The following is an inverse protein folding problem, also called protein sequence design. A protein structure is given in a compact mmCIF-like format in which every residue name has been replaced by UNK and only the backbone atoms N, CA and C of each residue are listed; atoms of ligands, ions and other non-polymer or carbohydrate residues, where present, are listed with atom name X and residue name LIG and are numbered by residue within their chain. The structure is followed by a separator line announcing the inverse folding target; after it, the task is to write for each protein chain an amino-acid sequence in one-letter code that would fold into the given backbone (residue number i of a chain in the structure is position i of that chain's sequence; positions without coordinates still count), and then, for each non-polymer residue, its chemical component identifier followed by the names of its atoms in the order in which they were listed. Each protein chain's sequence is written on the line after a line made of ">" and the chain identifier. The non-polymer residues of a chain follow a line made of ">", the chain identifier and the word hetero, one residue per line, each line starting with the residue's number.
data_IF_227475880507
#
_entry.id   IF_227475880507
#
_cell.length_a   1.000
_cell.length_b   1.000
_cell.length_c   1.000
_cell.angle_alpha   90.00
_cell.angle_beta   90.00
_cell.angle_gamma   90.00
#
_symmetry.space_group_name_H-M   'P 1'
#
loop_
_entity.id
_entity.type
_entity.pdbx_description
1 polymer ?
#
# COMPACT_ATOMS: atom_id res chain seq x y z
N UNK A 1 -19.92 -14.10 -4.13
CA UNK A 1 -19.72 -12.86 -3.99
C UNK A 1 -19.50 -11.46 -5.06
N UNK A 2 -20.03 -10.68 -5.03
CA UNK A 2 -19.69 -9.15 -5.81
C UNK A 2 -18.16 -9.13 -5.87
N UNK A 3 -17.08 -9.53 -5.22
CA UNK A 3 -15.91 -9.63 -5.15
C UNK A 3 -15.54 -10.50 -5.86
N UNK A 4 -15.53 -11.46 -5.80
CA UNK A 4 -15.45 -13.21 -6.52
C UNK A 4 -16.09 -13.17 -7.92
N UNK A 5 -16.86 -12.39 -8.42
CA UNK A 5 -17.52 -12.10 -9.68
C UNK A 5 -16.58 -10.74 -10.71
N UNK A 6 -15.68 -10.02 -10.02
CA UNK A 6 -14.95 -8.51 -10.05
C UNK A 6 -13.37 -8.97 -10.52
N UNK A 7 -12.89 -10.04 -9.25
CA UNK A 7 -11.63 -10.81 -9.71
C UNK A 7 -11.30 -11.63 -10.47
N UNK A 8 -12.71 -12.60 -10.96
CA UNK A 8 -12.87 -13.33 -12.45
C UNK A 8 -13.27 -12.44 -13.31
N UNK A 9 -13.26 -11.32 -13.61
CA UNK A 9 -13.33 -10.77 -14.34
C UNK A 9 -15.42 -10.62 -15.21
N UNK A 10 -16.24 -11.18 -14.59
CA UNK A 10 -17.24 -11.64 -14.87
C UNK A 10 -18.34 -10.62 -14.05
N UNK A 11 -18.62 -9.59 -14.74
CA UNK A 11 -19.62 -8.83 -14.65
C UNK A 11 -18.85 -7.32 -14.46
N UNK A 12 -19.59 -6.24 -15.14
CA UNK A 12 -19.45 -4.86 -14.88
C UNK A 12 -19.90 -4.26 -13.17
N UNK A 13 -19.34 -3.74 -12.30
CA UNK A 13 -18.82 -3.48 -11.25
C UNK A 13 -20.02 -1.94 -11.34
N UNK A 14 -21.13 -1.70 -11.11
CA UNK A 14 -21.83 -0.61 -11.08
C UNK A 14 -21.18 0.24 -10.15
N UNK A 15 -22.17 1.71 -10.20
CA UNK A 15 -21.51 2.88 -9.79
C UNK A 15 -21.38 2.71 -8.38
N UNK A 16 -22.78 2.49 -7.55
CA UNK A 16 -22.73 2.47 -6.44
C UNK A 16 -21.51 1.29 -5.87
N UNK A 17 -21.76 0.41 -6.43
CA UNK A 17 -20.23 -0.50 -5.86
C UNK A 17 -18.89 -0.36 -5.84
N UNK A 18 -18.64 0.71 -7.05
CA UNK A 18 -17.72 1.46 -7.36
C UNK A 18 -16.90 2.36 -6.06
N UNK A 19 -18.27 3.09 -6.02
CA UNK A 19 -17.88 4.04 -4.70
C UNK A 19 -18.65 3.78 -3.16
N UNK A 20 -18.67 2.55 -3.09
CA UNK A 20 -18.75 1.87 -1.58
C UNK A 20 -16.89 1.18 -1.49
N UNK A 21 -16.63 0.63 -2.94
CA UNK A 21 -15.15 0.09 -2.91
C UNK A 21 -13.81 0.98 -2.51
N UNK A 22 -14.46 2.14 -3.02
CA UNK A 22 -13.35 3.42 -2.56
C UNK A 22 -12.97 4.18 -1.81
N UNK A 23 -14.49 4.06 -1.31
CA UNK A 23 -14.70 4.86 0.15
C UNK A 23 -13.96 3.41 1.37
N UNK A 24 -14.09 2.42 1.22
CA UNK A 24 -13.47 1.44 2.03
C UNK A 24 -11.98 1.60 1.77
N UNK A 25 -11.33 1.57 0.64
CA UNK A 25 -9.96 1.63 0.63
C UNK A 25 -9.42 3.93 0.62
N UNK A 26 -10.11 4.18 1.48
CA UNK A 26 -9.93 5.31 1.08
C UNK A 26 -9.04 6.10 -0.01
N UNK A 27 -9.52 6.02 -1.09
CA UNK A 27 -9.45 6.19 -2.61
C UNK A 27 -10.28 7.14 -3.09
N UNK A 28 -9.78 7.66 -4.43
CA UNK A 28 -10.24 8.44 -4.74
C UNK A 28 -11.09 8.02 -6.11
N UNK A 29 -12.32 8.42 -6.03
CA UNK A 29 -13.00 7.08 -7.41
C UNK A 29 -12.41 7.95 -8.71
N UNK A 30 -12.16 8.95 -8.88
CA UNK A 30 -11.23 8.93 -10.12
C UNK A 30 -9.97 8.25 -10.83
N UNK A 31 -9.26 7.79 -9.89
CA UNK A 31 -8.45 7.09 -9.88
C UNK A 31 -8.90 5.99 -11.16
N UNK A 32 -10.00 4.77 -10.65
CA UNK A 32 -10.43 4.49 -11.35
C UNK A 32 -11.02 4.31 -12.40
N UNK A 33 -11.78 5.41 -12.84
CA UNK A 33 -12.75 6.26 -13.89
C UNK A 33 -11.26 6.49 -15.13
N UNK A 34 -10.47 6.75 -14.95
CA UNK A 34 -9.55 7.06 -15.75
C UNK A 34 -8.44 6.11 -16.60
N UNK A 35 -9.34 5.76 -17.48
CA UNK A 35 -8.59 4.70 -18.54
C UNK A 35 -7.07 4.73 -18.16
N UNK A 36 -5.88 3.78 -17.84
CA UNK A 36 -4.77 4.03 -17.48
C UNK A 36 -4.00 4.29 -18.97
N UNK A 37 -3.30 4.89 -18.67
CA UNK A 37 -1.88 4.88 -20.14
C UNK A 37 -0.92 3.94 -19.16
N UNK A 38 -0.23 3.30 -19.96
CA UNK A 38 0.74 2.01 -19.28
C UNK A 38 1.59 2.50 -18.52
N UNK A 39 1.43 3.96 -18.30
CA UNK A 39 2.83 3.72 -16.74
C UNK A 39 2.07 4.67 -15.58
N UNK A 40 1.06 3.94 -15.38
CA UNK A 40 0.70 4.42 -13.88
C UNK A 40 1.70 3.86 -12.87
N UNK A 41 2.24 4.39 -12.32
CA UNK A 41 3.24 3.71 -11.02
C UNK A 41 2.03 3.38 -9.96
N UNK A 42 1.84 2.76 -9.71
CA UNK A 42 0.92 2.32 -8.27
C UNK A 42 1.36 3.13 -7.17
N UNK A 43 0.12 4.29 -6.81
CA UNK A 43 0.49 5.26 -5.92
C UNK A 43 0.33 4.44 -4.64
N UNK A 44 0.75 4.53 -3.75
CA UNK A 44 1.14 3.43 -2.50
C UNK A 44 0.37 4.44 -1.20
N UNK A 45 -0.88 4.45 -0.88
CA UNK A 45 -1.54 5.62 0.01
C UNK A 45 -1.28 4.73 1.27
N UNK A 46 -0.69 6.04 2.41
CA UNK A 46 -0.07 5.41 3.39
C UNK A 46 0.03 6.99 4.80
N UNK A 47 -1.64 7.13 4.53
CA UNK A 47 -1.77 8.34 5.40
C UNK A 47 -1.80 8.56 7.14
N UNK A 48 -1.78 7.10 7.58
CA UNK A 48 -1.05 7.02 9.02
C UNK A 48 -0.26 5.66 9.35
N UNK A 49 0.20 5.09 8.18
CA UNK A 49 0.97 3.62 8.55
C UNK A 49 2.18 4.31 8.96
N UNK A 50 3.03 3.51 10.10
CA UNK A 50 4.10 3.61 10.64
C UNK A 50 5.16 3.43 9.32
N UNK A 51 6.14 4.35 9.01
CA UNK A 51 7.07 3.52 8.31
C UNK A 51 7.85 2.81 8.17
N UNK A 52 8.05 1.73 9.52
CA UNK A 52 8.61 0.09 9.74
C UNK A 52 7.42 -0.49 9.33
N UNK A 53 6.35 -0.35 8.86
CA UNK A 53 5.05 -1.37 8.67
C UNK A 53 4.98 -1.03 7.03
N UNK A 54 5.29 0.34 6.68
CA UNK A 54 5.54 0.35 4.80
C UNK A 54 6.46 -0.34 4.35
N UNK A 55 7.46 -0.07 5.71
CA UNK A 55 9.00 -1.21 4.62
C UNK A 55 8.83 -2.42 4.57
N UNK A 56 8.11 -3.28 6.15
CA UNK A 56 8.07 -4.19 6.40
C UNK A 56 7.52 -5.42 5.32
N UNK A 57 6.07 -4.40 4.60
CA UNK A 57 5.27 -4.88 3.90
C UNK A 57 6.01 -4.85 2.14
N UNK A 58 7.04 -4.10 2.38
CA UNK A 58 8.12 -4.10 0.72
C UNK A 58 8.96 -4.91 1.12
N UNK A 59 9.18 -5.19 1.83
CA UNK A 59 10.08 -6.74 2.12
C UNK A 59 9.39 -7.71 2.21
N UNK A 60 8.39 -8.15 2.51
CA UNK A 60 7.33 -9.05 2.30
C UNK A 60 6.72 -9.67 1.11
N UNK A 61 6.75 -8.24 -0.28
CA UNK A 61 6.82 -8.36 -1.18
C UNK A 61 7.43 -8.83 -1.97
N UNK A 62 8.91 -8.76 -1.73
CA UNK A 62 10.25 -9.14 -2.60
C UNK A 62 10.08 -9.90 -3.14
N UNK A 63 10.11 -10.82 -4.12
CA UNK A 63 10.09 -11.75 -4.71
C UNK A 63 11.81 -12.52 -4.21
N UNK A 64 12.78 -12.07 -4.24
CA UNK A 64 13.95 -12.38 -4.06
C UNK A 64 14.35 -12.65 -2.47
N UNK A 65 13.41 -12.62 -1.33
CA UNK A 65 13.55 -12.41 -0.33
C UNK A 65 12.95 -14.12 0.29
N UNK A 66 13.35 -14.88 0.98
CA UNK A 66 12.09 -15.84 1.51
C UNK A 66 11.56 -14.73 3.03
N UNK A 67 10.67 -15.79 3.65
CA UNK A 67 10.05 -14.99 4.70
C UNK A 67 10.70 -14.42 5.87
N UNK A 68 12.05 -16.04 6.05
CA UNK A 68 13.18 -15.39 7.49
C UNK A 68 13.73 -14.26 6.94
N UNK A 69 14.11 -14.13 5.78
CA UNK A 69 14.84 -13.08 5.51
C UNK A 69 14.25 -11.85 5.77
N UNK A 70 13.18 -11.50 4.86
CA UNK A 70 12.21 -10.32 5.11
C UNK A 70 11.84 -9.92 6.22
N UNK A 71 12.10 -11.06 7.35
CA UNK A 71 11.28 -10.77 8.77
C UNK A 71 12.44 -9.87 9.58
N UNK A 72 13.87 -11.05 9.15
CA UNK A 72 15.01 -10.50 9.80
C UNK A 72 15.28 -8.52 9.27
N UNK A 73 15.23 -8.56 8.16
CA UNK A 73 15.40 -7.09 7.59
C UNK A 73 14.49 -6.27 8.01
N UNK A 74 13.09 -6.78 8.35
CA UNK A 74 11.90 -5.55 8.51
C UNK A 74 12.81 -5.48 10.12
N UNK A 75 13.22 -6.33 10.93
CA UNK A 75 13.67 -6.21 12.13
C UNK A 75 14.78 -5.09 12.52
N UNK A 76 15.97 -5.32 11.85
CA UNK A 76 17.02 -4.44 11.26
C UNK A 76 16.48 -3.00 11.67
N UNK A 77 15.76 -2.56 10.17
CA UNK A 77 14.94 -1.54 10.00
C UNK A 77 14.04 -0.90 11.25
N UNK A 78 13.36 -1.63 11.70
CA UNK A 78 13.13 -1.25 12.78
C UNK A 78 13.34 -0.81 14.14
N UNK A 79 15.00 -1.31 14.61
CA UNK A 79 15.42 -0.94 15.56
C UNK A 79 16.29 0.11 15.28
N UNK A 80 16.86 0.47 14.00
CA UNK A 80 17.90 1.15 13.46
C UNK A 80 16.82 2.44 13.47
N UNK A 81 15.48 2.71 12.59
CA UNK A 81 14.68 3.62 12.77
C UNK A 81 14.14 4.31 13.92
N UNK A 82 13.71 3.39 15.09
CA UNK A 82 13.63 3.89 16.64
C UNK A 82 15.05 4.42 16.68
N UNK A 83 16.34 4.33 16.57
CA UNK A 83 17.49 4.93 17.55
C UNK A 83 17.57 5.92 16.70
N UNK A 84 17.73 5.74 15.14
CA UNK A 84 18.08 7.55 14.78
C UNK A 84 16.79 8.29 14.24
N UNK A 85 15.70 8.05 14.27
CA UNK A 85 14.56 8.94 13.86
C UNK A 85 14.31 9.70 14.97
N UNK A 86 15.32 10.91 14.99
CA UNK A 86 15.12 12.38 15.36
C UNK A 86 14.11 13.12 14.87
N UNK A 87 13.16 13.79 15.66
CA UNK A 87 12.50 14.96 14.74
C UNK A 87 13.38 16.00 15.03
N UNK A 88 13.78 16.33 13.64
CA UNK A 88 14.65 17.37 13.61
C UNK A 88 14.64 18.38 14.78
N UNK A 89 16.04 18.30 15.23
CA UNK A 89 16.11 19.17 16.14
C UNK A 89 15.95 20.37 15.51
N UNK A 90 14.96 21.92 15.89
CA UNK A 90 14.34 23.12 15.38
C UNK A 90 16.23 23.51 15.41
N UNK A 91 16.30 24.04 13.67
CA UNK A 91 17.36 24.83 13.67
C UNK A 91 17.17 26.43 13.97
N UNK A 92 17.60 26.33 15.41
CA UNK A 92 17.75 27.92 15.74
C UNK A 92 17.92 28.98 14.98
#
# INVERSE_FOLDING_TARGET
>A
STLSRIENGTGRPDADNIARLTQWLDMPVDRLMKKQSADVEPVIYYPHEPVTDIVSAHLRADKNLNAETAEALSELFRVAYQQFAKPGAKRK
#
